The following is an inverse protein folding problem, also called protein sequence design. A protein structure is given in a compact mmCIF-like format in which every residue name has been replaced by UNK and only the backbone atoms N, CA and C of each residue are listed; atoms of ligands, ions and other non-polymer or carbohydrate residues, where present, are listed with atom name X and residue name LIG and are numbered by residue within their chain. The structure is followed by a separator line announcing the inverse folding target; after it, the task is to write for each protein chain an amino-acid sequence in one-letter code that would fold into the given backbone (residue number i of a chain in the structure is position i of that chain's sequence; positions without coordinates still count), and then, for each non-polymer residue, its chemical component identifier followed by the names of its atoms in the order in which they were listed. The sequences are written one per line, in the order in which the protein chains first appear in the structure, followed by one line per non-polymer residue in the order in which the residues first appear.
data_IF_900838147656
#
_entry.id   IF_900838147656
#
_cell.length_a   1.000
_cell.length_b   1.000
_cell.length_c   1.000
_cell.angle_alpha   90.00
_cell.angle_beta   90.00
_cell.angle_gamma   90.00
#
_symmetry.space_group_name_H-M   'P 1'
#
loop_
_entity.id
_entity.type
_entity.pdbx_description
1 polymer ?
#
# COMPACT_ATOMS: atom_id res chain seq x y z
N UNK A 1 -12.03 -28.95 8.05
CA UNK A 1 -11.40 -28.68 9.16
C UNK A 1 -11.55 -26.91 9.25
N UNK A 2 -12.01 -26.60 9.98
CA UNK A 2 -12.20 -24.82 9.93
C UNK A 2 -10.47 -24.31 10.35
N UNK A 3 -9.94 -24.09 9.91
CA UNK A 3 -8.46 -23.51 10.60
C UNK A 3 -8.13 -22.18 11.37
N UNK A 4 -8.48 -22.28 12.32
CA UNK A 4 -8.31 -20.96 12.92
C UNK A 4 -6.85 -20.67 12.81
N UNK A 5 -6.96 -18.82 12.59
CA UNK A 5 -5.23 -18.12 12.36
C UNK A 5 -5.06 -18.67 13.70
N UNK A 6 -4.90 -19.30 15.12
CA UNK A 6 -4.35 -19.37 16.20
C UNK A 6 -3.43 -20.79 15.86
N UNK A 7 -3.83 -21.73 14.66
CA UNK A 7 -3.26 -22.81 14.44
C UNK A 7 -2.52 -22.70 13.27
N UNK A 8 -1.86 -21.27 12.70
CA UNK A 8 -1.27 -21.67 11.27
C UNK A 8 0.16 -21.14 12.21
N UNK A 9 1.14 -22.20 11.61
CA UNK A 9 2.33 -21.72 12.35
C UNK A 9 3.56 -20.67 11.80
N UNK A 10 2.95 -19.79 10.54
CA UNK A 10 2.85 -18.78 9.83
C UNK A 10 2.09 -17.52 10.85
N UNK A 11 3.01 -16.14 11.48
CA UNK A 11 2.47 -14.94 12.14
C UNK A 11 1.72 -14.23 10.48
N UNK A 12 0.14 -14.25 11.16
CA UNK A 12 -0.43 -12.79 10.45
C UNK A 12 -0.62 -12.15 10.85
N UNK A 13 -0.41 -11.01 10.42
CA UNK A 13 -0.92 -9.56 11.00
C UNK A 13 -1.97 -8.81 9.93
N UNK A 14 -2.84 -8.71 11.02
CA UNK A 14 -4.11 -7.32 9.55
C UNK A 14 -3.45 -6.15 10.17
N UNK A 15 -3.95 -5.24 9.26
CA UNK A 15 -3.59 -3.74 9.42
C UNK A 15 -5.01 -3.24 9.13
N UNK A 16 -5.68 -3.33 9.86
CA UNK A 16 -7.16 -2.48 9.66
C UNK A 16 -7.71 -1.85 8.85
N UNK A 17 -8.75 -1.11 8.29
CA UNK A 17 -8.90 -0.29 7.73
C UNK A 17 -9.24 1.58 8.81
N UNK A 18 -9.28 1.12 10.09
CA UNK A 18 -9.04 2.42 10.86
C UNK A 18 -7.77 3.31 11.39
N UNK A 19 -6.86 1.61 11.00
CA UNK A 19 -5.34 2.37 11.31
C UNK A 19 -4.98 2.99 9.84
N UNK A 20 -5.47 2.04 8.97
CA UNK A 20 -4.70 2.87 7.37
C UNK A 20 -5.14 4.25 7.50
N UNK A 21 -6.70 4.48 7.63
CA UNK A 21 -7.49 5.68 7.83
C UNK A 21 -6.43 6.73 8.79
N UNK A 22 -5.89 6.61 9.61
CA UNK A 22 -5.58 7.44 10.68
C UNK A 22 -4.73 7.82 9.77
N UNK A 23 -3.02 6.46 9.77
CA UNK A 23 -1.75 6.33 9.61
C UNK A 23 -1.53 7.16 8.38
N UNK A 24 -2.39 6.62 7.26
CA UNK A 24 -2.69 7.23 5.68
C UNK A 24 -3.13 8.79 5.66
N UNK A 25 -3.47 9.22 6.75
CA UNK A 25 -4.08 10.73 6.68
C UNK A 25 -2.35 11.36 7.19
N UNK A 26 -1.86 10.71 8.17
CA UNK A 26 -0.51 11.32 8.47
C UNK A 26 0.68 11.32 7.55
N UNK A 27 0.90 10.44 6.44
CA UNK A 27 1.25 10.43 5.17
C UNK A 27 1.04 9.32 4.26
N UNK A 28 0.30 10.53 3.41
CA UNK A 28 -0.80 10.27 2.43
C UNK A 28 0.10 9.56 1.17
N UNK A 29 1.19 10.04 0.79
CA UNK A 29 1.73 9.42 -0.11
C UNK A 29 2.67 8.20 -0.40
N UNK A 30 2.31 7.11 0.66
CA UNK A 30 2.60 5.91 0.65
C UNK A 30 2.97 5.35 1.53
N UNK A 31 2.86 3.28 1.46
CA UNK A 31 2.55 2.55 2.61
C UNK A 31 3.66 2.30 3.30
N UNK A 32 4.97 3.09 3.41
CA UNK A 32 6.12 2.87 4.68
C UNK A 32 6.16 3.05 5.56
N UNK A 33 5.08 3.91 6.01
CA UNK A 33 4.99 4.17 7.48
C UNK A 33 4.24 3.00 8.01
N UNK A 34 3.19 2.71 7.31
CA UNK A 34 2.02 1.48 7.82
C UNK A 34 3.19 0.31 7.88
N UNK A 35 3.81 0.26 7.14
CA UNK A 35 4.81 -1.30 6.90
C UNK A 35 5.91 -1.41 8.27
N UNK A 36 6.22 -0.07 8.80
CA UNK A 36 7.46 0.05 9.89
C UNK A 36 6.65 0.23 10.88
N UNK A 37 5.60 -0.13 11.46
CA UNK A 37 5.11 0.15 12.52
C UNK A 37 4.55 -2.19 12.53
N UNK A 38 4.48 -2.21 11.61
CA UNK A 38 4.43 -3.73 12.00
C UNK A 38 6.14 -4.37 12.22
N UNK A 39 5.47 -4.85 13.75
CA UNK A 39 6.63 -5.78 14.25
C UNK A 39 7.80 -6.34 13.18
N UNK A 40 9.05 -6.24 12.94
CA UNK A 40 10.01 -7.18 12.23
C UNK A 40 9.64 -6.64 10.72
N UNK A 41 9.28 -5.55 10.39
CA UNK A 41 9.34 -5.17 9.48
C UNK A 41 9.91 -3.68 9.16
N UNK A 42 11.04 -3.66 8.31
CA UNK A 42 11.74 -2.39 8.44
C UNK A 42 11.63 -2.01 6.68
N UNK A 43 11.37 -0.50 6.52
CA UNK A 43 11.39 0.03 5.24
C UNK A 43 12.20 0.72 5.22
N UNK A 44 13.75 0.87 4.55
CA UNK A 44 14.78 1.38 4.48
C UNK A 44 15.15 2.20 2.97
N UNK A 45 15.22 3.67 2.96
CA UNK A 45 15.67 3.89 2.25
C UNK A 45 16.61 3.91 1.69
N UNK A 46 17.16 3.00 0.21
CA UNK A 46 18.03 2.75 -0.74
C UNK A 46 18.92 3.82 -1.34
N UNK A 47 18.15 4.80 -1.91
CA UNK A 47 18.74 5.81 -2.13
C UNK A 47 18.12 7.10 -1.65
N UNK A 48 19.01 8.41 -1.79
CA UNK A 48 18.38 9.37 -0.94
C UNK A 48 17.82 10.50 -2.79
N UNK A 49 18.62 10.22 -3.64
CA UNK A 49 18.14 10.78 -4.80
C UNK A 49 17.00 10.32 -5.18
N UNK A 50 16.62 9.02 -5.42
CA UNK A 50 15.37 8.71 -5.65
C UNK A 50 14.01 8.26 -5.24
N UNK A 51 14.69 8.11 -4.07
CA UNK A 51 13.71 7.92 -3.17
C UNK A 51 13.64 6.56 -2.84
N UNK A 52 14.04 5.53 -3.81
CA UNK A 52 13.97 3.79 -3.58
C UNK A 52 13.75 3.55 -2.32
N UNK A 53 13.30 2.82 -1.78
CA UNK A 53 13.27 2.07 -0.73
C UNK A 53 13.07 0.34 -0.70
N UNK A 54 13.22 -0.14 -0.23
CA UNK A 54 13.21 -2.05 -0.15
C UNK A 54 12.27 -2.11 1.73
N UNK A 55 11.64 -3.22 1.42
CA UNK A 55 11.15 -3.73 2.71
C UNK A 55 12.00 -4.61 3.14
N UNK A 56 12.36 -4.81 4.13
CA UNK A 56 13.02 -6.00 5.24
C UNK A 56 11.98 -6.60 5.95
N UNK A 57 11.96 -8.27 6.01
CA UNK A 57 10.94 -8.56 6.64
C UNK A 57 11.62 -9.68 7.55
N UNK A 58 11.57 -9.70 9.01
CA UNK A 58 13.03 -10.55 9.70
C UNK A 58 14.13 -10.15 9.29
N UNK A 59 14.62 -8.77 8.89
CA UNK A 59 16.33 -8.59 8.66
C UNK A 59 16.41 -9.53 7.37
N UNK A 60 15.67 -9.91 6.21
CA UNK A 60 15.16 -10.49 5.07
C UNK A 60 15.52 -9.16 3.97
N UNK A 61 16.26 -9.28 2.75
CA UNK A 61 15.84 -8.78 1.71
C UNK A 61 15.11 -8.29 0.93
N UNK A 62 14.55 -7.66 0.61
CA UNK A 62 13.02 -7.07 0.14
C UNK A 62 13.13 -8.32 -1.14
N UNK A 63 14.20 -8.59 -2.03
CA UNK A 63 14.02 -9.53 -3.11
C UNK A 63 12.95 -10.75 -2.56
N UNK A 64 13.21 -11.36 -1.45
CA UNK A 64 12.49 -12.54 -0.63
C UNK A 64 11.12 -12.09 -0.23
N UNK A 65 10.69 -10.91 -0.46
CA UNK A 65 8.93 -10.80 -0.53
C UNK A 65 8.55 -10.35 -1.21
N UNK A 66 7.25 -11.07 -0.90
CA UNK A 66 6.20 -10.79 -2.38
C UNK A 66 5.23 -9.46 -2.15
N UNK A 67 4.63 -9.17 -2.85
CA UNK A 67 3.89 -7.92 -2.56
C UNK A 67 3.06 -8.47 -3.52
N UNK A 68 1.28 -8.19 -3.30
CA UNK A 68 0.33 -9.15 -3.58
C UNK A 68 -0.65 -7.88 -3.72
N UNK A 69 -1.48 -7.60 -4.34
CA UNK A 69 -2.66 -6.33 -4.84
C UNK A 69 -3.82 -7.32 -4.99
N UNK A 70 -5.22 -7.05 -4.36
CA UNK A 70 -5.49 -7.88 -4.53
C UNK A 70 -5.72 -9.41 -4.42
N UNK A 71 -4.66 -10.02 -3.93
CA UNK A 71 -4.10 -11.62 -4.17
C UNK A 71 -3.39 -12.09 -5.40
N UNK A 72 -3.43 -10.65 -6.40
CA UNK A 72 -2.25 -10.98 -7.51
C UNK A 72 -1.21 -9.91 -7.53
N UNK A 73 -0.34 -10.88 -7.55
CA UNK A 73 1.31 -10.62 -7.47
C UNK A 73 1.78 -9.28 -8.54
N UNK A 74 2.34 -8.14 -7.81
CA UNK A 74 2.43 -6.88 -8.20
C UNK A 74 4.09 -7.90 -8.52
N UNK A 75 4.49 -6.63 -9.40
CA UNK A 75 6.15 -6.98 -10.46
C UNK A 75 6.79 -7.83 -9.41
N UNK A 76 7.69 -8.11 -9.83
CA UNK A 76 9.17 -8.87 -9.30
C UNK A 76 9.52 -7.67 -8.92
N UNK A 77 10.13 -7.78 -7.76
CA UNK A 77 11.16 -6.33 -7.47
C UNK A 77 10.45 -5.26 -6.88
N UNK A 78 8.75 -5.25 -6.41
CA UNK A 78 7.94 -4.39 -6.12
C UNK A 78 8.37 -3.72 -4.18
N UNK A 79 8.98 -4.92 -3.80
CA UNK A 79 9.51 -4.74 -2.52
C UNK A 79 10.43 -3.82 -2.40
N UNK A 80 11.30 -3.52 -3.49
CA UNK A 80 12.57 -2.69 -3.54
C UNK A 80 12.11 -1.95 -4.44
N UNK A 81 13.31 -0.90 -4.63
CA UNK A 81 13.05 -0.13 -5.26
C UNK A 81 11.50 1.15 -5.37
N UNK A 82 10.82 1.37 -6.61
CA UNK A 82 9.82 2.65 -6.67
C UNK A 82 8.13 1.88 -5.91
N UNK A 83 8.40 0.56 -6.17
CA UNK A 83 7.41 -0.10 -5.92
C UNK A 83 6.48 0.19 -4.42
N UNK A 84 6.62 0.40 -3.66
CA UNK A 84 6.18 1.15 -2.21
C UNK A 84 6.41 2.25 -2.35
N UNK A 85 6.87 3.28 -3.30
CA UNK A 85 6.13 4.50 -3.06
C UNK A 85 5.02 4.82 -4.18
N UNK A 86 4.53 3.89 -5.05
CA UNK A 86 3.52 3.95 -5.44
C UNK A 86 2.00 3.53 -5.10
N UNK A 87 2.58 3.17 -4.22
CA UNK A 87 1.30 2.64 -3.14
C UNK A 87 0.66 3.18 -2.52
N UNK A 88 -0.29 4.05 -2.50
CA UNK A 88 -1.19 5.16 -1.74
C UNK A 88 -2.18 4.40 -0.54
N UNK A 89 -2.14 4.14 0.44
CA UNK A 89 -2.78 3.86 1.38
C UNK A 89 -4.03 4.16 1.57
N UNK A 90 -4.60 5.11 0.91
CA UNK A 90 -6.43 5.68 0.89
C UNK A 90 -7.24 4.95 -0.02
N UNK A 91 -6.57 3.83 -0.89
CA UNK A 91 -7.80 3.05 -1.71
C UNK A 91 -7.69 1.75 -1.11
N UNK A 92 -7.25 1.42 0.20
CA UNK A 92 -6.74 0.19 0.56
C UNK A 92 -8.03 0.23 1.77
N UNK A 93 -8.41 -0.98 2.14
CA UNK A 93 -9.52 -1.26 2.78
C UNK A 93 -8.24 -2.13 3.90
N UNK A 94 -7.39 -2.68 3.96
CA UNK A 94 -7.00 -3.89 4.83
C UNK A 94 -5.14 -3.81 4.21
N UNK A 95 -4.75 -4.43 4.72
CA UNK A 95 -3.23 -4.88 4.25
C UNK A 95 -2.66 -6.48 5.55
N UNK A 96 -2.77 -7.27 4.81
CA UNK A 96 -2.52 -8.61 5.31
C UNK A 96 -0.65 -8.83 5.00
N UNK A 97 -0.31 -9.32 6.38
CA UNK A 97 1.27 -9.75 6.41
C UNK A 97 1.41 -10.48 6.84
N UNK A 98 2.36 -11.47 6.37
CA UNK A 98 2.06 -13.00 6.24
C UNK A 98 3.98 -12.93 6.76
N UNK A 99 4.59 -13.26 8.11
CA UNK A 99 5.64 -13.07 8.14
C UNK A 99 6.35 -14.87 8.03
N UNK A 100 7.69 -15.09 7.54
CA UNK A 100 7.80 -16.60 7.74
C UNK A 100 7.84 -17.22 5.65
N UNK A 101 8.23 -18.22 5.40
CA UNK A 101 8.00 -18.71 4.12
C UNK A 101 6.36 -19.55 3.58
N UNK A 102 6.41 -18.49 2.84
CA UNK A 102 4.47 -19.13 2.11
C UNK A 102 5.30 -19.18 0.87
N UNK A 103 6.66 -19.89 0.02
CA UNK A 103 6.95 -20.27 -0.68
C UNK A 103 6.01 -21.40 -1.42
N UNK A 104 5.31 -22.36 -0.65
CA UNK A 104 4.73 -23.23 -1.25
C UNK A 104 3.80 -22.62 -2.49
N UNK A 105 2.68 -21.63 -2.07
CA UNK A 105 1.82 -20.66 -2.69
C UNK A 105 2.10 -20.05 -3.84
N UNK A 106 3.41 -18.80 -3.06
CA UNK A 106 4.11 -17.84 -4.04
C UNK A 106 5.16 -17.86 -4.67
N UNK A 107 5.77 -19.13 -4.29
CA UNK A 107 7.57 -19.37 -4.88
C UNK A 107 8.48 -18.47 -4.29
N UNK A 108 9.50 -18.67 -4.84
CA UNK A 108 10.97 -18.30 -4.21
C UNK A 108 10.61 -17.13 -3.98
N UNK A 109 10.41 -16.12 -4.24
CA UNK A 109 10.02 -14.73 -3.87
C UNK A 109 9.50 -14.22 -2.46
N UNK A 110 8.78 -15.17 -2.02
CA UNK A 110 7.82 -15.40 -0.72
C UNK A 110 8.78 -16.54 0.53
N UNK A 111 9.95 -16.07 0.64
CA UNK A 111 10.93 -16.76 1.82
C UNK A 111 10.73 -16.18 3.14
N UNK A 112 11.12 -14.65 2.50
CA UNK A 112 10.81 -13.96 3.90
C UNK A 112 9.20 -13.24 4.65
N UNK A 113 8.20 -13.81 3.59
CA UNK A 113 7.07 -13.21 4.11
C UNK A 113 6.48 -12.42 2.85
N UNK A 114 5.30 -12.54 2.90
CA UNK A 114 4.08 -11.69 1.96
C UNK A 114 3.24 -10.44 2.74
N UNK A 115 2.74 -9.60 1.93
CA UNK A 115 2.38 -8.50 2.04
C UNK A 115 1.51 -8.22 1.35
N UNK A 116 -0.02 -8.47 1.11
CA UNK A 116 -1.08 -8.46 0.53
C UNK A 116 -1.68 -7.29 0.73
N UNK A 117 -2.24 -6.42 -0.55
CA UNK A 117 -2.85 -4.82 -0.15
C UNK A 117 -3.96 -5.20 -0.72
N UNK A 118 -5.12 -4.98 -0.14
CA UNK A 118 -6.73 -5.46 -0.30
C UNK A 118 -7.24 -3.74 -0.35
N UNK A 119 -7.74 -3.60 -1.89
CA UNK A 119 -8.14 -2.43 -2.04
C UNK A 119 -9.62 -2.34 -1.57
N UNK A 120 -10.33 -1.35 -1.53
CA UNK A 120 -11.68 -0.49 -1.00
C UNK A 120 -12.68 -1.44 -2.52
N UNK A 121 -13.92 -1.62 -1.66
CA UNK A 121 -14.83 -2.60 -2.47
C UNK A 121 -15.67 -1.43 -2.31
N UNK A 122 -17.09 -1.04 -3.12
CA UNK A 122 -17.92 -0.28 -3.15
C UNK A 122 -18.69 -1.02 -2.32
N UNK A 123 -19.55 -0.42 -1.63
CA UNK A 123 -20.88 -0.45 -0.31
C UNK A 123 -21.84 0.11 -1.13
N UNK A 124 -23.31 -0.55 -0.41
CA UNK A 124 -24.36 0.29 -0.75
C UNK A 124 -24.56 1.99 -0.58
N UNK A 125 -24.03 1.99 0.49
CA UNK A 125 -23.74 4.23 1.09
C UNK A 125 -22.21 4.48 0.37
N UNK A 126 -22.72 5.66 -0.60
CA UNK A 126 -21.76 6.16 -0.86
C UNK A 126 -20.96 6.87 0.03
N UNK A 127 -19.56 6.71 -0.37
CA UNK A 127 -18.25 7.51 0.22
C UNK A 127 -17.65 8.25 -0.88
N UNK A 128 -17.31 8.75 -0.35
CA UNK A 128 -16.29 10.11 -0.73
C UNK A 128 -15.58 11.13 0.48
N UNK A 129 -14.31 10.29 -0.29
CA UNK A 129 -13.00 11.45 0.84
C UNK A 129 -12.55 12.17 0.20
N UNK A 130 -11.68 13.37 0.36
CA UNK A 130 -10.87 14.04 -0.19
C UNK A 130 -9.83 14.34 1.05
N UNK A 131 -8.64 14.31 0.54
CA UNK A 131 -7.82 14.27 1.96
C UNK A 131 -6.71 15.70 0.87
N UNK A 132 -6.32 16.11 1.48
CA UNK A 132 -5.35 17.30 1.33
C UNK A 132 -4.32 17.31 2.34
N UNK A 133 -3.04 17.58 1.85
CA UNK A 133 -1.67 17.65 3.39
C UNK A 133 -0.77 18.49 3.02
N UNK A 134 -0.59 19.08 3.60
CA UNK A 134 1.13 19.72 3.27
C UNK A 134 2.08 20.08 4.39
N UNK A 135 3.52 19.29 3.70
CA UNK A 135 4.30 19.61 5.06
C UNK A 135 5.22 20.57 4.88
N UNK A 136 6.21 20.80 6.17
CA UNK A 136 7.29 21.70 6.02
C UNK A 136 8.52 21.35 5.41
N UNK A 137 8.63 19.98 4.98
CA UNK A 137 9.50 19.65 3.88
C UNK A 137 9.42 20.14 2.46
N UNK A 138 8.41 20.70 2.15
CA UNK A 138 8.38 21.41 0.98
C UNK A 138 6.92 20.22 0.33
N UNK A 139 6.38 19.48 0.76
CA UNK A 139 5.38 18.28 -0.03
C UNK A 139 4.06 18.99 0.01
N UNK A 140 3.30 18.48 -1.04
CA UNK A 140 1.85 18.25 -1.49
C UNK A 140 1.00 17.61 -1.75
N UNK A 141 0.36 16.45 -1.04
CA UNK A 141 0.08 15.40 -1.65
C UNK A 141 -1.81 16.02 -1.13
N UNK A 142 -2.38 15.57 -2.46
CA UNK A 142 -3.91 15.78 -2.90
C UNK A 142 -4.36 14.35 -2.93
N UNK A 143 -5.41 14.02 -2.56
CA UNK A 143 -6.20 12.57 -2.79
C UNK A 143 -7.53 12.33 -2.63
N UNK A 144 -8.51 12.28 -3.60
CA UNK A 144 -9.61 11.64 -3.35
C UNK A 144 -10.11 10.27 -4.27
N UNK A 145 -11.22 9.49 -3.07
CA UNK A 145 -11.79 8.44 -3.10
C UNK A 145 -13.46 8.85 -3.14
N UNK A 146 -13.42 7.69 -4.28
CA UNK A 146 -14.83 7.70 -4.85
C UNK A 146 -15.51 5.88 -4.42
N UNK A 147 -16.40 5.61 -3.75
CA UNK A 147 -16.95 4.41 -4.18
C UNK A 147 -18.75 4.44 -3.98
N UNK A 148 -19.10 3.40 -4.92
CA UNK A 148 -20.48 3.71 -4.60
C UNK A 148 -20.95 1.77 -5.53
N UNK A 149 -21.80 1.40 -4.67
CA UNK A 149 -22.53 -0.13 -4.96
C UNK A 149 -24.01 0.46 -5.25
N UNK A 150 -24.34 -0.01 -6.88
CA UNK A 150 -25.81 -0.32 -7.24
C UNK A 150 -25.79 -1.31 -7.21
N UNK A 151 -27.53 -1.69 -7.98
CA UNK A 151 -27.91 -2.93 -7.96
C UNK A 151 -27.15 -3.85 -7.73
N UNK A 152 -26.56 -4.11 -9.47
CA UNK A 152 -25.97 -5.02 -10.41
C UNK A 152 -24.39 -4.62 -10.55
N UNK A 153 -24.39 -3.07 -10.31
CA UNK A 153 -22.44 -2.28 -11.08
C UNK A 153 -22.25 -1.79 -9.78
N UNK A 154 -21.03 -1.80 -9.51
CA UNK A 154 -20.12 -0.54 -8.36
C UNK A 154 -18.90 -0.30 -8.93
N UNK A 155 -18.84 0.85 -8.40
CA UNK A 155 -17.67 1.81 -8.89
C UNK A 155 -16.70 2.17 -8.13
N UNK A 156 -15.38 1.89 -8.07
CA UNK A 156 -14.26 2.90 -7.23
C UNK A 156 -13.41 3.46 -7.51
N UNK A 157 -13.30 5.03 -7.78
CA UNK A 157 -12.24 5.46 -7.59
C UNK A 157 -11.33 6.35 -7.08
N UNK A 158 -10.26 6.27 -7.11
CA UNK A 158 -9.11 6.73 -6.26
C UNK A 158 -8.18 7.39 -7.37
N UNK A 159 -7.83 8.58 -7.07
CA UNK A 159 -7.21 9.67 -7.73
C UNK A 159 -6.20 10.41 -6.45
N UNK A 160 -4.91 10.81 -7.12
CA UNK A 160 -3.78 11.34 -5.89
C UNK A 160 -2.95 11.96 -6.78
N UNK A 161 -2.71 13.05 -6.30
CA UNK A 161 -1.74 13.85 -6.60
C UNK A 161 -0.39 14.35 -5.71
N UNK A 162 0.94 13.87 -5.73
CA UNK A 162 1.81 14.01 -4.71
C UNK A 162 2.62 14.64 -5.12
N UNK A 163 3.31 15.69 -4.77
CA UNK A 163 4.49 16.70 -4.95
C UNK A 163 5.22 17.02 -3.74
N UNK A 164 6.48 17.25 -4.26
CA UNK A 164 7.61 17.08 -3.51
C UNK A 164 8.70 18.10 -4.58
N UNK A 165 9.29 19.14 -3.51
CA UNK A 165 9.65 20.39 -4.38
C UNK A 165 11.23 19.94 -3.38
N UNK A 166 12.05 20.55 -4.19
CA UNK A 166 13.66 20.68 -3.54
C UNK A 166 13.88 20.86 -2.31
N UNK A 167 14.09 20.46 -1.11
CA UNK A 167 13.94 21.04 0.32
C UNK A 167 15.51 20.41 0.73
N UNK A 168 16.31 21.54 0.95
CA UNK A 168 17.70 22.04 1.35
C UNK A 168 17.76 22.41 3.07
N UNK A 169 17.32 22.00 4.20
CA UNK A 169 17.04 22.78 5.21
C UNK A 169 18.93 23.19 5.80
N UNK A 170 19.65 22.69 5.18
CA UNK A 170 21.18 22.78 5.86
C UNK A 170 21.97 23.45 4.94
N UNK A 171 21.56 24.00 3.92
CA UNK A 171 22.16 24.98 2.86
C UNK A 171 23.48 24.39 2.14
N UNK A 172 23.06 23.36 2.23
CA UNK A 172 24.58 22.57 1.57
C UNK A 172 24.41 22.28 0.20
N UNK A 173 23.44 22.73 -0.58
CA UNK A 173 23.09 22.31 -2.16
C UNK A 173 22.58 21.27 -2.85
N UNK A 174 22.37 20.64 -1.21
CA UNK A 174 21.39 19.23 -1.80
C UNK A 174 20.47 18.68 -0.97
N UNK A 175 19.58 18.50 -1.76
CA UNK A 175 17.63 18.91 -1.41
C UNK A 175 18.24 17.50 -0.07
N UNK A 176 17.55 17.08 0.92
CA UNK A 176 17.42 16.30 2.40
C UNK A 176 16.35 15.63 1.86
N UNK A 177 15.09 15.85 0.63
CA UNK A 177 14.42 15.14 -0.26
C UNK A 177 14.38 15.44 -1.74
N UNK A 178 14.16 14.03 -2.51
CA UNK A 178 14.15 13.73 -4.00
C UNK A 178 12.57 14.73 -4.28
N UNK A 179 13.03 15.79 -5.50
CA UNK A 179 12.09 16.36 -6.06
C UNK A 179 11.16 15.01 -6.77
N UNK A 180 10.09 15.07 -6.64
CA UNK A 180 9.34 14.11 -7.46
C UNK A 180 7.48 14.79 -7.90
N UNK A 181 6.93 14.73 -8.94
CA UNK A 181 5.55 14.50 -9.29
C UNK A 181 5.32 13.12 -9.51
N UNK A 182 3.75 12.58 -8.84
CA UNK A 182 3.78 11.75 -8.79
C UNK A 182 1.90 11.88 -8.91
N UNK A 183 1.09 11.01 -10.21
CA UNK A 183 0.33 11.17 -10.37
C UNK A 183 -0.47 9.40 -10.20
N UNK A 184 -1.28 9.36 -9.56
CA UNK A 184 -2.11 7.95 -9.48
C UNK A 184 -3.57 7.79 -9.77
N UNK A 185 -4.02 7.31 -10.61
CA UNK A 185 -5.68 6.79 -11.06
C UNK A 185 -5.98 5.42 -11.02
N UNK A 186 -6.65 4.96 -9.89
CA UNK A 186 -7.21 3.62 -9.98
C UNK A 186 -8.67 3.61 -10.21
N UNK A 187 -9.38 3.67 -11.77
CA UNK A 187 -10.40 3.44 -11.66
C UNK A 187 -10.72 1.80 -11.84
N UNK A 188 -11.85 1.55 -10.59
CA UNK A 188 -12.54 -0.09 -10.99
C UNK A 188 -14.11 -0.49 -11.09
N UNK A 189 -14.63 -1.32 -11.54
CA UNK A 189 -15.69 -1.54 -12.27
C UNK A 189 -15.93 -3.07 -11.52
N UNK A 190 -16.91 -2.75 -10.77
CA UNK A 190 -17.25 -4.29 -10.30
C UNK A 190 -18.89 -4.75 -10.35
N UNK A 191 -18.91 -5.68 -11.40
CA UNK A 191 -20.56 -6.33 -12.07
C UNK A 191 -20.71 -7.57 -11.17
N UNK A 192 -21.61 -7.39 -10.76
CA UNK A 192 -22.63 -8.30 -9.90
C UNK A 192 -23.79 -8.85 -10.37
N UNK A 193 -23.06 -10.52 -10.69
CA UNK A 193 -24.09 -10.89 -11.86
C UNK A 193 -24.69 -12.02 -11.08
N UNK A 194 -24.75 -12.10 -9.83
CA UNK A 194 -25.92 -13.11 -9.01
C UNK A 194 -24.99 -12.70 -7.52
N UNK A 195 -25.79 -13.05 -6.80
CA UNK A 195 -25.71 -13.06 -5.14
C UNK A 195 -24.75 -13.41 -4.99
N UNK A 196 -23.84 -14.70 -5.16
CA UNK A 196 -22.81 -15.35 -4.89
C UNK A 196 -21.53 -14.82 -6.28
N UNK A 197 -21.61 -14.09 -7.38
CA UNK A 197 -20.86 -13.96 -8.41
C UNK A 197 -20.61 -12.49 -8.44
N UNK A 198 -19.06 -12.45 -8.37
CA UNK A 198 -18.72 -10.75 -8.66
C UNK A 198 -17.78 -10.83 -9.60
N UNK A 199 -17.43 -9.95 -9.83
CA UNK A 199 -16.44 -9.82 -11.67
C UNK A 199 -15.74 -8.26 -11.52
N UNK A 200 -14.60 -8.53 -11.15
CA UNK A 200 -13.94 -6.94 -11.07
C UNK A 200 -12.32 -6.76 -11.77
#
# INVERSE_FOLDING_TARGET
GTRTIQNIPTRVEFISREELDEKGSMKPGDIRMLLNESTGIITQQTSATSGNAAIRIQGLDGRYTQILKDGFPVFAGAASGLGLLQTPPLDLKQVEIIKGSTSTLYGGGAIAGLVNLISKTPEEKRELSLHLNGTSGKGLDVSGFYGQKFEKVGTTIFAAYNRNWAYDPSNTGFTANPQFDRYVFNPKLFLYLTENTEMS
#
